data_IF_778684684708
#
_entry.id   IF_778684684708
#
_cell.length_a   1.000
_cell.length_b   1.000
_cell.length_c   1.000
_cell.angle_alpha   90.00
_cell.angle_beta   90.00
_cell.angle_gamma   90.00
#
_symmetry.space_group_name_H-M   'P 1'
#
loop_
_entity.id
_entity.type
_entity.pdbx_description
1 polymer ?
#
# COMPACT_ATOMS: atom_id res chain seq x y z
N UNK A 1 -16.95 21.08 -7.16
CA UNK A 1 -15.82 20.90 -7.37
C UNK A 1 -14.93 19.44 -7.59
N UNK A 2 -13.89 19.70 -8.46
CA UNK A 2 -13.22 18.32 -8.26
C UNK A 2 -12.25 17.54 -7.10
N UNK A 3 -12.13 16.43 -6.75
CA UNK A 3 -11.64 15.72 -5.56
C UNK A 3 -10.09 16.05 -5.35
N UNK A 4 -9.31 16.45 -6.49
CA UNK A 4 -8.02 16.29 -6.09
C UNK A 4 -8.24 18.60 -6.00
N UNK A 5 -8.88 19.08 -6.36
CA UNK A 5 -9.18 20.41 -5.61
C UNK A 5 -9.03 20.65 -4.29
N UNK A 6 -9.51 19.49 -3.68
CA UNK A 6 -9.72 19.74 -2.22
C UNK A 6 -8.66 19.05 -1.40
N UNK A 7 -8.20 18.39 -2.15
CA UNK A 7 -7.07 17.58 -1.69
C UNK A 7 -5.82 18.57 -1.49
N UNK A 8 -5.58 19.17 -2.68
CA UNK A 8 -4.94 20.08 -2.90
C UNK A 8 -4.48 21.31 -1.54
N UNK A 9 -5.91 21.41 -1.34
CA UNK A 9 -6.15 22.52 0.10
C UNK A 9 -5.65 22.09 1.30
N UNK A 10 -5.83 20.73 1.91
CA UNK A 10 -4.99 20.16 2.26
C UNK A 10 -3.17 20.65 3.06
N UNK A 11 -2.88 19.74 4.61
CA UNK A 11 -1.65 20.31 4.39
C UNK A 11 -0.56 19.19 3.82
N UNK A 12 0.64 19.86 3.08
CA UNK A 12 1.66 18.78 2.23
C UNK A 12 2.37 17.81 3.38
N UNK A 13 2.13 18.37 4.75
CA UNK A 13 2.76 17.40 5.69
C UNK A 13 2.00 17.53 6.87
N UNK A 14 2.24 16.40 7.96
CA UNK A 14 2.10 16.43 9.33
C UNK A 14 2.28 15.56 9.92
N UNK A 15 2.15 15.63 11.75
CA UNK A 15 2.82 14.62 12.35
C UNK A 15 1.47 14.45 13.67
N UNK A 16 1.84 13.35 14.05
CA UNK A 16 0.50 13.17 14.82
C UNK A 16 1.18 12.10 16.17
N UNK A 17 1.41 12.19 17.04
CA UNK A 17 1.93 11.58 18.34
C UNK A 17 0.48 9.91 18.78
N UNK A 18 0.66 8.98 19.06
CA UNK A 18 -0.13 8.09 19.18
C UNK A 18 0.14 7.51 20.43
N UNK A 19 -0.42 7.54 21.73
CA UNK A 19 0.23 6.81 23.09
C UNK A 19 1.19 7.40 23.72
N UNK A 20 1.79 8.68 23.29
CA UNK A 20 2.81 9.04 23.62
C UNK A 20 4.40 7.48 23.17
N UNK A 21 4.02 7.29 22.33
CA UNK A 21 5.13 5.65 22.03
C UNK A 21 5.16 5.85 20.22
N UNK A 22 4.13 6.17 19.83
CA UNK A 22 4.38 6.31 18.04
C UNK A 22 4.32 7.85 17.61
N UNK A 23 5.02 7.56 16.26
CA UNK A 23 4.54 9.05 15.47
C UNK A 23 4.27 7.80 14.05
N UNK A 24 3.24 8.71 13.47
CA UNK A 24 2.22 8.83 12.50
C UNK A 24 3.16 10.28 12.11
N UNK A 25 3.71 10.27 10.69
CA UNK A 25 4.04 10.89 10.17
C UNK A 25 3.60 10.99 8.45
N UNK A 26 3.23 12.17 7.51
CA UNK A 26 2.69 12.09 6.45
C UNK A 26 3.34 13.41 5.43
N UNK A 27 3.44 12.84 4.35
CA UNK A 27 3.90 13.81 3.25
C UNK A 27 2.99 13.77 1.59
N UNK A 28 1.76 14.73 1.62
CA UNK A 28 1.87 14.74 0.09
C UNK A 28 2.37 15.25 -1.07
N UNK A 29 2.14 14.32 -1.85
CA UNK A 29 3.24 14.08 -3.23
C UNK A 29 2.67 14.00 -4.28
N UNK A 30 3.80 14.34 -5.69
CA UNK A 30 3.14 13.61 -6.85
C UNK A 30 4.20 12.42 -7.02
N UNK A 31 3.94 12.24 -8.40
CA UNK A 31 4.69 10.62 -8.91
C UNK A 31 6.37 11.12 -9.29
N UNK A 32 6.65 11.96 -9.82
CA UNK A 32 7.79 12.81 -9.78
C UNK A 32 8.81 13.32 -8.70
N UNK A 33 8.25 13.18 -7.08
CA UNK A 33 8.88 14.13 -6.10
C UNK A 33 9.94 13.53 -5.82
N UNK A 34 11.10 14.20 -5.51
CA UNK A 34 12.33 13.70 -4.60
C UNK A 34 11.39 12.98 -3.36
N UNK A 35 10.50 13.44 -2.86
CA UNK A 35 10.30 12.98 -1.83
C UNK A 35 9.04 11.26 -1.67
N UNK A 36 8.27 11.05 -2.81
CA UNK A 36 8.24 10.06 -3.29
C UNK A 36 9.21 8.71 -3.77
N UNK A 37 10.90 9.24 -4.36
CA UNK A 37 11.17 8.45 -4.58
C UNK A 37 12.32 8.02 -3.08
N UNK A 38 13.00 9.20 -2.34
CA UNK A 38 13.14 8.83 -0.98
C UNK A 38 12.05 8.27 -0.47
N UNK A 39 10.92 7.82 0.20
CA UNK A 39 10.10 6.99 0.65
C UNK A 39 9.85 5.79 0.41
N UNK A 40 10.08 5.97 -1.36
CA UNK A 40 10.07 3.71 -1.91
C UNK A 40 11.63 3.35 -1.43
N UNK A 41 12.38 3.64 -1.50
CA UNK A 41 14.14 3.55 -0.95
C UNK A 41 13.97 3.45 0.12
N UNK A 42 13.54 3.89 1.29
CA UNK A 42 13.94 3.82 2.82
C UNK A 42 13.03 2.92 3.29
N UNK A 43 12.09 2.50 2.60
CA UNK A 43 10.82 1.53 2.67
C UNK A 43 10.95 0.20 2.31
N UNK A 44 11.88 0.31 0.77
CA UNK A 44 11.78 -1.08 0.09
C UNK A 44 12.43 -2.51 0.69
N UNK A 45 13.18 -2.14 1.53
CA UNK A 45 13.66 -3.27 2.63
C UNK A 45 12.45 -4.13 3.26
N UNK A 46 11.44 -3.15 3.79
CA UNK A 46 10.16 -4.03 4.89
C UNK A 46 9.17 -4.45 3.12
N UNK A 47 9.21 -3.41 2.54
CA UNK A 47 7.98 -4.13 1.31
C UNK A 47 9.17 -5.34 0.75
N UNK A 48 9.98 -5.55 0.70
CA UNK A 48 10.97 -7.03 -0.05
C UNK A 48 10.32 -7.85 0.98
N UNK A 49 10.84 -7.87 1.96
CA UNK A 49 10.25 -8.78 3.00
C UNK A 49 8.85 -9.34 2.92
N UNK A 50 7.72 -8.42 3.20
CA UNK A 50 6.07 -8.77 3.17
C UNK A 50 5.87 -9.15 1.86
N UNK A 51 6.00 -8.54 0.70
CA UNK A 51 5.76 -8.57 -0.69
C UNK A 51 6.23 -10.32 -0.98
N UNK A 52 7.92 -10.42 -0.99
CA UNK A 52 8.28 -11.63 -1.11
C UNK A 52 7.54 -12.96 -0.56
N UNK A 53 7.36 -12.99 0.86
CA UNK A 53 6.03 -13.66 1.72
C UNK A 53 5.28 -14.31 0.86
N UNK A 54 3.98 -12.93 0.80
CA UNK A 54 2.84 -13.10 0.01
C UNK A 54 3.24 -13.63 -1.45
N UNK A 55 4.15 -13.77 -2.30
CA UNK A 55 4.25 -13.98 -3.32
C UNK A 55 5.06 -14.97 -3.61
N UNK A 56 5.76 -15.72 -2.78
CA UNK A 56 6.12 -16.76 -2.58
C UNK A 56 4.99 -18.07 -2.18
N UNK A 57 4.39 -17.81 -1.48
CA UNK A 57 2.88 -18.42 -0.95
C UNK A 57 1.60 -18.45 -2.50
N UNK A 58 1.71 -17.33 -3.21
CA UNK A 58 1.08 -17.50 -4.17
C UNK A 58 1.31 -18.28 -5.28
N UNK A 59 2.92 -17.72 -5.54
CA UNK A 59 3.55 -18.98 -6.58
C UNK A 59 3.41 -20.29 -6.61
N UNK A 60 3.62 -21.21 -5.16
CA UNK A 60 3.80 -22.15 -4.87
C UNK A 60 2.18 -22.76 -5.26
N UNK A 61 1.23 -22.08 -4.80
CA UNK A 61 -0.22 -22.51 -5.47
C UNK A 61 -0.73 -22.23 -6.81
N UNK A 62 0.05 -21.22 -7.95
CA UNK A 62 -0.11 -21.09 -8.93
C UNK A 62 1.17 -20.71 -9.52
N UNK A 63 1.87 -21.71 -9.78
CA UNK A 63 3.35 -21.89 -10.02
C UNK A 63 2.87 -20.85 -12.14
N UNK A 64 2.30 -21.22 -12.09
CA UNK A 64 2.07 -20.41 -14.25
C UNK A 64 1.88 -18.45 -13.81
N UNK A 65 1.75 -18.11 -13.14
CA UNK A 65 1.81 -16.78 -12.48
C UNK A 65 3.16 -16.13 -12.60
N UNK A 66 4.22 -16.87 -12.73
CA UNK A 66 5.35 -16.46 -13.02
C UNK A 66 5.58 -16.26 -14.57
N UNK A 67 4.82 -16.49 -15.26
CA UNK A 67 4.68 -16.34 -17.02
C UNK A 67 4.10 -14.27 -17.00
N UNK A 68 3.19 -13.72 -16.23
CA UNK A 68 2.13 -12.93 -16.24
C UNK A 68 2.72 -11.71 -15.21
N UNK A 69 3.10 -11.95 -14.13
CA UNK A 69 3.18 -11.29 -13.06
C UNK A 69 4.52 -10.37 -12.47
N UNK A 70 4.35 -9.19 -12.65
CA UNK A 70 5.74 -8.48 -12.15
C UNK A 70 7.11 -9.30 -11.36
N UNK A 71 6.47 -9.28 -10.50
CA UNK A 71 7.64 -9.77 -9.65
C UNK A 71 8.03 -11.16 -9.40
N UNK A 72 7.13 -12.05 -10.48
CA UNK A 72 7.11 -13.37 -10.46
C UNK A 72 7.71 -13.61 -11.68
N UNK A 73 8.06 -13.21 -12.57
CA UNK A 73 8.67 -13.42 -14.08
C UNK A 73 9.82 -13.78 -13.82
N UNK A 74 10.89 -12.88 -13.20
CA UNK A 74 11.78 -13.42 -12.98
C UNK A 74 12.50 -14.90 -12.30
N UNK A 75 11.05 -15.33 -11.75
CA UNK A 75 11.27 -16.90 -11.26
C UNK A 75 10.75 -17.87 -12.15
N UNK A 76 10.26 -18.00 -13.21
CA UNK A 76 10.37 -18.90 -14.61
C UNK A 76 11.38 -19.58 -14.47
N UNK A 77 12.42 -19.31 -14.77
CA UNK A 77 13.83 -20.35 -14.95
C UNK A 77 13.76 -20.96 -13.95
N UNK A 78 13.50 -20.82 -12.62
CA UNK A 78 13.87 -21.29 -11.68
C UNK A 78 12.57 -22.16 -11.06
N UNK A 79 11.59 -22.71 -11.89
CA UNK A 79 10.42 -23.19 -11.97
C UNK A 79 10.84 -24.46 -13.27
N UNK A 80 11.85 -24.36 -14.31
CA UNK A 80 11.70 -24.82 -15.13
C UNK A 80 11.57 -26.52 -14.98
N UNK A 81 12.28 -27.07 -14.24
CA UNK A 81 12.31 -28.48 -13.56
C UNK A 81 10.91 -28.93 -12.35
N UNK A 82 10.31 -27.95 -12.58
CA UNK A 82 8.88 -28.51 -11.92
C UNK A 82 9.09 -27.87 -10.67
N UNK A 83 7.97 -28.08 -9.67
CA UNK A 83 7.82 -27.02 -8.49
C UNK A 83 8.69 -28.28 -6.95
N UNK A 84 8.12 -29.54 -7.63
CA UNK A 84 9.05 -30.54 -6.55
C UNK A 84 10.27 -30.37 -6.33
N UNK A 85 11.54 -29.53 -7.37
CA UNK A 85 12.49 -29.89 -7.88
C UNK A 85 13.15 -28.09 -7.54
N UNK A 86 11.90 -27.19 -7.27
CA UNK A 86 12.07 -25.70 -6.76
C UNK A 86 13.19 -25.48 -6.29
N UNK A 87 14.15 -24.57 -5.77
CA UNK A 87 14.88 -23.91 -4.96
C UNK A 87 14.04 -22.82 -4.16
N UNK A 88 12.72 -23.30 -3.54
CA UNK A 88 12.21 -21.76 -2.72
C UNK A 88 13.25 -20.63 -2.03
N UNK A 89 14.05 -21.23 -1.49
CA UNK A 89 15.04 -19.69 -1.18
C UNK A 89 15.34 -19.09 -2.08
N UNK A 90 15.85 -19.64 -3.23
CA UNK A 90 16.42 -18.80 -4.26
C UNK A 90 15.10 -18.40 -5.08
N UNK A 91 14.11 -18.39 -4.94
CA UNK A 91 12.94 -17.90 -5.39
C UNK A 91 12.42 -17.05 -4.62
N UNK A 92 12.51 -17.16 -3.52
CA UNK A 92 12.34 -16.04 -2.55
C UNK A 92 13.70 -14.73 -2.43
N UNK A 93 14.48 -14.87 -2.75
CA UNK A 93 15.65 -14.07 -2.96
C UNK A 93 14.87 -13.26 -4.43
N UNK A 94 14.77 -14.03 -5.43
CA UNK A 94 14.62 -13.12 -7.21
C UNK A 94 13.46 -12.53 -6.69
N UNK A 95 12.07 -12.80 -6.17
CA UNK A 95 11.06 -11.75 -5.29
C UNK A 95 11.50 -10.74 -4.80
N UNK A 96 12.39 -10.88 -3.90
CA UNK A 96 13.02 -9.67 -3.01
C UNK A 96 13.95 -8.89 -3.70
N UNK A 97 14.36 -9.36 -4.44
CA UNK A 97 15.31 -8.58 -5.49
C UNK A 97 14.37 -7.75 -6.28
N UNK A 98 13.78 -8.64 -7.05
CA UNK A 98 12.24 -7.65 -8.19
C UNK A 98 11.77 -6.65 -7.47
N UNK A 99 11.19 -6.92 -6.24
CA UNK A 99 10.55 -5.44 -5.34
C UNK A 99 11.61 -4.31 -5.16
N UNK A 100 12.99 -5.04 -4.70
CA UNK A 100 13.64 -3.41 -4.12
C UNK A 100 14.07 -2.72 -5.56
N UNK A 101 14.15 -3.13 -7.19
CA UNK A 101 14.15 -2.78 -8.30
C UNK A 101 13.54 -2.04 -8.47
N UNK A 102 12.21 -2.46 -8.32
CA UNK A 102 10.90 -1.47 -8.20
C UNK A 102 10.79 -0.53 -7.69
N UNK A 103 11.23 -0.66 -6.18
CA UNK A 103 11.03 0.32 -5.15
C UNK A 103 12.07 1.68 -5.44
N UNK A 104 13.57 1.00 -5.56
CA UNK A 104 14.65 2.04 -5.69
C UNK A 104 14.56 2.57 -7.57
N UNK A 105 13.18 2.08 -8.17
CA UNK A 105 13.40 2.64 -9.46
C UNK A 105 12.94 3.92 -9.24
N UNK A 106 13.58 4.95 -10.11
CA UNK A 106 13.39 6.12 -10.53
C UNK A 106 12.52 6.76 -11.80
N UNK A 107 11.26 7.06 -11.29
CA UNK A 107 10.11 6.81 -12.40
C UNK A 107 10.63 8.27 -13.43
N UNK A 108 11.67 8.66 -13.10
CA UNK A 108 11.75 10.47 -14.21
C UNK A 108 12.48 9.35 -15.27
N UNK A 109 12.66 8.72 -15.23
CA UNK A 109 13.50 7.74 -16.45
C UNK A 109 12.72 7.41 -17.18
N UNK A 110 11.49 7.12 -16.93
CA UNK A 110 10.27 6.30 -17.70
C UNK A 110 10.03 7.17 -18.60
N UNK A 111 9.96 6.28 -19.87
CA UNK A 111 9.28 7.06 -21.19
C UNK A 111 7.76 7.38 -20.87
N UNK A 112 7.27 8.63 -21.42
CA UNK A 112 5.87 9.45 -21.24
C UNK A 112 4.80 8.46 -21.12
N UNK A 113 4.41 7.26 -22.23
CA UNK A 113 3.99 6.20 -21.93
C UNK A 113 3.21 5.75 -20.48
N UNK A 114 4.30 5.79 -19.64
CA UNK A 114 4.46 4.83 -17.94
C UNK A 114 4.06 6.19 -17.36
N UNK A 115 4.87 7.85 -17.65
CA UNK A 115 4.49 8.56 -16.55
C UNK A 115 3.19 9.52 -16.50
N UNK A 116 2.86 9.55 -18.17
CA UNK A 116 1.67 10.54 -18.50
C UNK A 116 0.14 10.20 -17.68
N UNK A 117 0.14 8.84 -17.50
CA UNK A 117 -0.97 8.62 -16.84
C UNK A 117 -1.33 9.09 -15.29
N UNK A 118 -0.10 9.10 -14.44
CA UNK A 118 0.00 9.17 -13.09
C UNK A 118 0.47 11.16 -13.07
N UNK A 119 0.72 11.61 -13.82
CA UNK A 119 1.44 12.90 -13.01
C UNK A 119 0.03 13.67 -13.07
N UNK A 120 -1.39 13.35 -12.84
CA UNK A 120 -2.29 13.83 -12.51
C UNK A 120 -2.95 13.31 -11.33
N UNK A 121 -2.41 12.50 -10.14
CA UNK A 121 -2.38 11.40 -9.19
C UNK A 121 -1.62 12.04 -7.85
N UNK A 122 -2.33 12.24 -7.01
CA UNK A 122 -1.78 13.00 -5.71
C UNK A 122 -1.45 11.49 -5.13
N UNK A 123 -0.65 12.00 -4.30
CA UNK A 123 0.36 10.12 -3.14
C UNK A 123 0.35 10.57 -2.27
N UNK A 124 -0.10 9.79 -1.07
CA UNK A 124 0.20 10.57 0.02
C UNK A 124 1.35 9.04 0.75
N UNK A 125 2.45 9.74 1.66
CA UNK A 125 3.45 8.71 1.81
C UNK A 125 3.11 9.04 3.58
N UNK A 126 2.60 7.86 4.06
CA UNK A 126 2.93 8.01 5.81
C UNK A 126 3.76 6.59 6.55
N UNK A 127 3.95 7.34 7.58
CA UNK A 127 5.29 6.30 7.80
C UNK A 127 4.60 6.10 9.13
N UNK A 128 4.68 5.16 9.99
CA UNK A 128 4.81 4.64 11.40
C UNK A 128 6.01 4.40 11.90
N UNK A 129 6.46 5.22 12.78
CA UNK A 129 7.59 5.24 13.67
C UNK A 129 7.48 5.29 15.32
N UNK A 130 8.47 4.44 15.49
CA UNK A 130 8.66 4.57 17.63
C UNK A 130 8.77 5.75 17.76
N UNK A 131 8.69 6.32 18.92
CA UNK A 131 8.80 7.42 19.45
C UNK A 131 10.25 8.19 19.63
N UNK A 132 10.96 7.51 19.15
CA UNK A 132 12.59 8.05 19.30
C UNK A 132 12.84 7.95 17.65
N UNK A 133 11.74 7.86 16.49
CA UNK A 133 11.88 8.11 15.73
C UNK A 133 13.07 7.27 14.89
N UNK A 134 13.56 6.47 15.62
CA UNK A 134 14.66 5.49 15.10
C UNK A 134 14.04 4.74 14.02
N UNK A 135 13.41 3.75 14.70
CA UNK A 135 12.53 2.73 14.01
C UNK A 135 11.34 2.72 12.75
N UNK A 136 11.69 2.46 11.73
CA UNK A 136 10.35 1.97 10.94
C UNK A 136 9.27 1.24 10.84
N UNK A 137 8.07 1.47 11.57
CA UNK A 137 7.52 0.09 11.96
C UNK A 137 6.10 -0.11 11.02
N UNK A 138 6.15 0.31 10.13
CA UNK A 138 5.35 0.35 9.09
C UNK A 138 5.07 1.64 7.72
N UNK A 139 4.47 1.34 7.04
CA UNK A 139 4.26 2.27 5.73
C UNK A 139 2.61 2.00 5.30
N UNK A 140 2.13 3.18 5.00
CA UNK A 140 0.70 3.36 4.22
C UNK A 140 1.48 4.16 2.62
N UNK A 141 0.85 3.63 1.48
CA UNK A 141 1.10 4.81 0.38
C UNK A 141 -0.35 4.75 -0.48
N UNK A 142 -1.01 5.57 -0.08
CA UNK A 142 -2.27 5.99 -0.87
C UNK A 142 -2.38 6.84 -2.44
N UNK A 143 -3.21 6.96 -2.77
CA UNK A 143 -3.22 7.48 -4.22
C UNK A 143 -4.70 8.59 -3.87
N UNK A 144 -5.34 9.57 -4.76
CA UNK A 144 -5.98 10.01 -5.19
C UNK A 144 -5.84 10.50 -6.65
N UNK A 145 -6.94 10.11 -7.78
CA UNK A 145 -6.72 10.21 -8.83
C UNK A 145 -7.94 10.64 -9.32
N UNK A 146 -7.99 11.77 -10.70
CA UNK A 146 -8.76 12.42 -11.29
C UNK A 146 -10.35 11.39 -11.57
N UNK A 147 -9.36 10.04 -12.07
CA UNK A 147 -10.63 8.95 -12.93
C UNK A 147 -11.42 8.64 -11.71
N UNK A 148 -11.13 8.60 -10.70
CA UNK A 148 -11.78 8.26 -9.43
C UNK A 148 -12.94 8.95 -9.27
N UNK A 149 -14.02 8.72 -8.42
CA UNK A 149 -15.25 8.98 -7.52
C UNK A 149 -14.60 10.25 -6.52
N UNK A 150 -15.59 11.43 -6.36
CA UNK A 150 -15.00 12.34 -5.02
C UNK A 150 -15.33 11.54 -3.92
N UNK A 151 -14.18 11.37 -3.41
CA UNK A 151 -14.21 10.64 -2.16
C UNK A 151 -13.60 9.35 -1.95
N UNK A 152 -13.53 8.60 -3.27
CA UNK A 152 -12.83 7.67 -3.33
C UNK A 152 -10.96 7.53 -3.46
N UNK A 153 -10.54 6.49 -2.73
CA UNK A 153 -9.05 6.70 -2.31
C UNK A 153 -8.52 5.42 -2.84
N UNK A 154 -7.05 5.24 -3.33
CA UNK A 154 -6.59 3.96 -3.78
C UNK A 154 -5.38 3.73 -2.65
N UNK A 155 -5.69 2.33 -2.23
CA UNK A 155 -4.20 2.09 -1.32
C UNK A 155 -3.26 1.21 -2.14
N UNK A 156 -2.14 1.89 -2.39
CA UNK A 156 -1.28 0.84 -3.05
C UNK A 156 -0.36 0.15 -2.35
N UNK A 157 -0.16 0.62 -1.09
CA UNK A 157 0.83 -0.28 -0.26
C UNK A 157 0.32 0.05 1.40
N UNK A 158 0.25 -1.24 2.27
CA UNK A 158 0.12 -0.99 3.30
C UNK A 158 0.70 -2.10 4.09
N UNK A 159 2.29 -1.67 4.95
CA UNK A 159 2.78 -3.19 5.26
C UNK A 159 3.18 -2.15 6.50
N UNK A 160 3.47 -3.19 7.58
CA UNK A 160 4.10 -3.48 8.81
C UNK A 160 4.87 -4.23 9.51
N UNK A 161 5.72 -4.18 10.06
CA UNK A 161 6.58 -5.16 11.25
C UNK A 161 5.69 -6.07 11.71
N UNK A 162 5.77 -7.63 11.55
CA UNK A 162 4.70 -8.49 12.96
C UNK A 162 4.78 -8.05 14.46
N UNK A 163 5.84 -7.89 14.64
CA UNK A 163 5.76 -7.42 16.16
C UNK A 163 5.18 -6.01 17.12
N UNK A 164 4.48 -5.55 15.98
CA UNK A 164 3.83 -4.13 16.27
C UNK A 164 2.81 -4.26 16.72
N UNK A 165 2.10 -3.76 17.71
CA UNK A 165 0.28 -3.95 18.44
C UNK A 165 -0.24 -3.99 17.11
N UNK A 166 -1.07 -4.76 17.44
CA UNK A 166 -2.37 -4.64 16.05
C UNK A 166 -3.09 -3.49 15.99
N UNK A 167 -3.47 -2.89 16.98
CA UNK A 167 -4.15 -1.90 17.03
C UNK A 167 -3.32 -0.45 16.16
N UNK A 168 -2.58 -0.60 16.22
CA UNK A 168 -1.33 0.31 15.26
C UNK A 168 -1.52 0.29 13.31
N UNK A 169 -2.22 -1.10 13.04
CA UNK A 169 -3.01 -1.16 11.79
C UNK A 169 -4.12 -0.16 11.59
N UNK A 170 -4.78 0.26 12.64
CA UNK A 170 -5.64 0.80 12.38
C UNK A 170 -5.73 2.80 12.22
N UNK A 171 -4.56 2.70 13.42
CA UNK A 171 -4.07 3.72 12.80
C UNK A 171 -3.79 4.59 11.66
N UNK A 172 -2.71 3.63 11.31
CA UNK A 172 -1.86 3.66 10.20
C UNK A 172 -2.24 3.83 8.58
N UNK A 173 -3.72 3.02 8.87
CA UNK A 173 -4.75 2.68 7.77
C UNK A 173 -5.65 4.07 8.21
N UNK A 174 -6.29 3.97 9.05
CA UNK A 174 -7.29 5.24 9.47
C UNK A 174 -6.69 7.00 9.51
N UNK A 175 -5.77 6.99 9.27
CA UNK A 175 -4.93 7.85 8.99
C UNK A 175 -5.48 8.88 7.37
N UNK A 176 -5.82 8.03 6.59
CA UNK A 176 -6.84 8.32 5.39
C UNK A 176 -8.26 9.64 5.95
N UNK A 177 -8.40 9.35 6.85
CA UNK A 177 -9.70 9.99 7.24
C UNK A 177 -8.92 11.30 7.57
N UNK A 178 -7.88 11.31 8.75
CA UNK A 178 -7.40 12.52 9.40
C UNK A 178 -7.14 13.33 8.26
N UNK A 179 -6.40 12.59 7.11
CA UNK A 179 -6.02 13.67 5.55
C UNK A 179 -6.60 14.20 4.70
N UNK A 180 -8.06 12.98 4.92
CA UNK A 180 -9.00 13.66 4.05
C UNK A 180 -10.15 13.28 4.58
N UNK A 181 -10.66 13.59 5.28
CA UNK A 181 -11.89 13.78 6.28
C UNK A 181 -13.46 12.91 5.29
N UNK A 182 -13.13 13.22 3.79
CA UNK A 182 -14.44 13.94 2.87
C UNK A 182 -14.50 11.92 2.16
N UNK A 183 -12.82 11.54 2.85
CA UNK A 183 -13.15 10.08 2.08
C UNK A 183 -14.52 9.27 2.23
N UNK A 184 -14.87 8.50 1.37
CA UNK A 184 -15.88 7.74 1.27
C UNK A 184 -15.56 6.13 0.80
N UNK A 185 -14.98 6.02 0.20
CA UNK A 185 -14.29 4.92 -0.09
C UNK A 185 -12.95 4.61 -0.45
N UNK A 186 -12.40 3.38 0.32
CA UNK A 186 -11.01 3.03 0.38
C UNK A 186 -10.90 1.62 -0.09
N UNK A 187 -9.98 1.88 -1.16
CA UNK A 187 -9.99 -0.06 -2.01
C UNK A 187 -8.24 -0.21 -1.97
N UNK A 188 -8.43 -0.86 -1.86
CA UNK A 188 -7.21 -1.91 -2.42
C UNK A 188 -7.11 -3.34 -2.39
N UNK A 189 -5.73 -3.87 -2.54
CA UNK A 189 -5.59 -4.97 -3.27
C UNK A 189 -5.12 -6.12 -2.73
N UNK A 190 -5.32 -7.26 -2.41
CA UNK A 190 -4.35 -8.08 -1.57
C UNK A 190 -4.29 -9.68 -2.73
N UNK A 191 -2.77 -10.65 -2.29
CA UNK A 191 -3.24 -11.98 -2.95
C UNK A 191 -4.49 -13.12 -2.36
N UNK A 192 -5.18 -13.48 -3.11
CA UNK A 192 -6.02 -14.53 -2.67
C UNK A 192 -5.43 -15.56 -1.61
N UNK A 193 -4.30 -15.71 -1.61
CA UNK A 193 -3.52 -16.84 -0.59
C UNK A 193 -2.99 -16.22 0.61
N UNK A 194 -3.25 -14.84 0.49
CA UNK A 194 -2.24 -13.73 1.66
C UNK A 194 -3.22 -13.61 3.09
N UNK A 195 -3.72 -15.11 3.60
CA UNK A 195 -4.81 -15.59 4.66
C UNK A 195 -5.02 -13.98 5.55
N UNK A 196 -3.42 -13.60 5.65
CA UNK A 196 -3.14 -12.94 7.27
C UNK A 196 -3.42 -11.86 6.96
N UNK A 197 -3.11 -11.45 5.67
CA UNK A 197 -3.56 -9.68 4.82
C UNK A 197 -4.81 -9.73 5.19
N UNK A 198 -5.65 -10.73 4.80
CA UNK A 198 -7.41 -11.00 4.58
C UNK A 198 -7.97 -10.42 5.98
N UNK A 199 -7.62 -11.50 7.05
CA UNK A 199 -8.29 -11.33 8.43
C UNK A 199 -7.95 -10.02 9.12
N UNK A 200 -6.77 -9.26 8.39
CA UNK A 200 -6.12 -7.78 8.79
C UNK A 200 -7.26 -7.34 8.08
N UNK A 201 -7.37 -6.90 6.95
CA UNK A 201 -8.42 -6.10 5.84
C UNK A 201 -9.97 -6.57 6.84
N UNK A 202 -10.47 -7.34 6.81
CA UNK A 202 -11.71 -7.87 7.48
C UNK A 202 -11.92 -6.95 9.16
N UNK A 203 -11.28 -7.54 9.86
CA UNK A 203 -10.99 -6.65 11.09
C UNK A 203 -11.04 -5.07 10.94
N UNK A 204 -10.60 -4.72 9.81
CA UNK A 204 -10.79 -3.01 9.31
C UNK A 204 -12.13 -2.50 9.11
N UNK A 205 -13.08 -3.92 9.03
CA UNK A 205 -14.24 -3.40 8.49
C UNK A 205 -14.11 -3.31 6.80
N UNK A 206 -13.69 -3.93 6.14
CA UNK A 206 -13.08 -4.05 4.84
C UNK A 206 -13.42 -5.07 4.13
N UNK A 207 -14.73 -5.28 2.92
CA UNK A 207 -15.36 -6.19 2.23
C UNK A 207 -14.78 -7.25 1.08
N UNK A 208 -14.70 -7.56 0.24
CA UNK A 208 -14.71 -8.06 -1.05
C UNK A 208 -15.32 -7.58 -2.31
N UNK A 209 -14.94 -6.99 -2.97
CA UNK A 209 -15.32 -6.27 -4.16
C UNK A 209 -15.79 -6.89 -5.36
N UNK A 210 -16.64 -7.59 -5.42
CA UNK A 210 -17.27 -8.23 -6.69
C UNK A 210 -17.31 -7.39 -7.81
N UNK A 211 -17.65 -6.18 -7.74
CA UNK A 211 -17.02 -5.68 -9.40
C UNK A 211 -16.59 -4.27 -8.41
N UNK A 212 -15.25 -4.57 -8.86
CA UNK A 212 -14.19 -3.84 -8.66
C UNK A 212 -14.07 -2.41 -9.74
N UNK A 213 -14.05 -1.44 -9.21
CA UNK A 213 -13.42 -0.12 -10.33
C UNK A 213 -12.43 -0.56 -10.70
N UNK A 214 -12.24 -0.28 -12.32
CA UNK A 214 -11.21 -1.02 -13.10
C UNK A 214 -10.42 1.11 -13.02
N UNK A 215 -9.24 0.92 -12.01
CA UNK A 215 -8.44 2.36 -12.36
C UNK A 215 -8.01 2.42 -14.16
N UNK A 216 -8.52 3.37 -15.09
CA UNK A 216 -7.56 3.34 -16.29
C UNK A 216 -6.62 3.80 -16.47
N UNK A 217 -5.65 4.13 -15.30
CA UNK A 217 -4.60 4.56 -15.55
C UNK A 217 -3.49 3.56 -14.94
N UNK A 218 -4.53 2.13 -14.11
CA UNK A 218 -3.91 1.54 -13.06
C UNK A 218 -4.38 -0.21 -13.59
N UNK A 219 -4.37 -0.65 -14.73
CA UNK A 219 -4.84 -1.97 -14.50
C UNK A 219 -4.36 -2.78 -13.71
N UNK A 220 -5.20 -3.53 -12.98
CA UNK A 220 -4.99 -4.58 -12.39
C UNK A 220 -5.74 -6.42 -12.68
N UNK A 221 -4.52 -6.85 -12.33
CA UNK A 221 -4.97 -8.09 -12.94
C UNK A 221 -5.74 -8.60 -11.31
N UNK A 222 -7.04 -8.94 -11.83
CA UNK A 222 -8.09 -9.40 -11.19
C UNK A 222 -8.21 -10.75 -11.08
N UNK A 223 -7.60 -11.60 -11.95
CA UNK A 223 -7.64 -13.36 -11.44
C UNK A 223 -6.37 -13.16 -10.62
N UNK A 224 -5.54 -12.87 -9.90
CA UNK A 224 -4.30 -12.79 -9.05
C UNK A 224 -4.75 -12.27 -8.11
N UNK A 225 -5.55 -11.11 -8.19
CA UNK A 225 -5.79 -10.19 -7.03
C UNK A 225 -7.36 -9.87 -6.78
N UNK A 226 -7.64 -10.09 -4.99
CA UNK A 226 -8.91 -9.81 -4.70
C UNK A 226 -8.76 -8.09 -4.26
N UNK A 227 -10.07 -7.48 -5.01
CA UNK A 227 -10.16 -6.52 -4.61
C UNK A 227 -10.95 -6.14 -3.05
N UNK A 228 -10.60 -5.67 -2.48
CA UNK A 228 -11.23 -5.04 -0.62
C UNK A 228 -12.04 -3.32 -1.04
N UNK A 229 -12.97 -3.16 -0.27
CA UNK A 229 -13.53 -1.89 0.08
C UNK A 229 -13.87 -1.56 0.95
N UNK A 230 -13.55 -0.66 1.70
CA UNK A 230 -14.10 -0.13 3.06
C UNK A 230 -15.42 0.91 2.94
N UNK A 231 -16.22 1.20 3.39
CA UNK A 231 -17.45 2.36 2.68
C UNK A 231 -17.36 3.04 4.46
N UNK A 232 -17.43 4.04 3.94
CA UNK A 232 -16.97 5.03 5.17
C UNK A 232 -18.66 5.42 5.73
N UNK A 233 -19.77 4.76 5.14
CA UNK A 233 -20.94 4.53 5.58
C UNK A 233 -21.76 3.56 5.93
N UNK A 234 -20.89 2.30 5.86
CA UNK A 234 -21.17 1.06 6.59
C UNK A 234 -20.28 1.15 7.37
N UNK A 235 -19.08 1.17 7.87
CA UNK A 235 -17.79 0.80 8.80
C UNK A 235 -17.85 2.24 9.25
N UNK A 236 -17.33 1.99 10.43
CA UNK A 236 -16.70 3.31 11.32
C UNK A 236 -15.32 2.98 12.42
N UNK A 237 -15.14 1.33 11.79
CA UNK A 237 -13.75 1.10 12.60
C UNK A 237 -12.59 1.90 12.54
N UNK A 238 -12.05 2.55 11.35
CA UNK A 238 -11.22 3.00 10.53
C UNK A 238 -11.36 4.53 11.52
N UNK A 239 -12.13 5.41 11.42
CA UNK A 239 -12.39 6.94 11.71
C UNK A 239 -12.63 6.58 13.47
N UNK A 240 -12.77 5.76 14.06
CA UNK A 240 -13.07 4.92 15.67
C UNK A 240 -11.25 5.35 16.39
N UNK A 241 -10.38 5.03 15.25
CA UNK A 241 -8.81 4.77 15.80
C UNK A 241 -8.87 6.35 15.87
N UNK A 242 -8.94 7.51 15.93
CA UNK A 242 -8.85 8.48 16.12
C UNK A 242 -9.29 9.02 17.26
N UNK A 243 -10.40 8.72 17.33
CA UNK A 243 -11.56 9.24 18.69
C UNK A 243 -10.82 8.90 19.88
N UNK A 244 -9.94 8.17 20.14
CA UNK A 244 -8.72 7.93 21.08
C UNK A 244 -8.52 8.86 21.61
N UNK A 245 -8.83 9.36 23.17
CA UNK A 245 -8.18 10.29 23.92
C UNK A 245 -6.60 10.27 23.69
N UNK A 246 -5.83 9.71 23.72
CA UNK A 246 -4.52 9.38 23.38
C UNK A 246 -3.76 9.82 22.20
N UNK A 247 -4.67 10.05 21.32
CA UNK A 247 -4.02 11.02 19.76
C UNK A 247 -3.94 12.05 20.15
N UNK A 248 -2.78 12.92 19.90
CA UNK A 248 -2.74 14.27 19.70
C UNK A 248 -1.97 14.76 18.36
N UNK A 249 -2.59 15.51 18.15
CA UNK A 249 -1.87 16.47 16.91
C UNK A 249 -0.79 17.27 17.00
N UNK A 250 0.64 17.09 16.30
CA UNK A 250 1.68 17.40 16.57
C UNK A 250 1.99 18.79 14.89
N UNK A 251 1.06 19.80 15.64
CA UNK A 251 1.23 21.10 14.43
C UNK A 251 2.58 21.65 13.93
#
# INVERSE_FOLDING_TARGET
MNWLAKANTKEKNGKILIKDLFILEWVKTDILSPEILSFKKDLAPLAAEKISESELKFLKKYPNAASSELFLMACKPLLENGLEKANFQAIKNSIKDSVMQFYNADLSKFGEEVIKPLLNDLYFCVRLKSFDEKENLGFLLFSITPAMALGDVKVINFFMKEEVPSLLRKYLMGIIFEILPETKRIFLFARPTDLTALEIYAAMGFKEDENPFHDPSHKINHQNLKTFEYRAANSKILQKAFEDENVQLLL
#
